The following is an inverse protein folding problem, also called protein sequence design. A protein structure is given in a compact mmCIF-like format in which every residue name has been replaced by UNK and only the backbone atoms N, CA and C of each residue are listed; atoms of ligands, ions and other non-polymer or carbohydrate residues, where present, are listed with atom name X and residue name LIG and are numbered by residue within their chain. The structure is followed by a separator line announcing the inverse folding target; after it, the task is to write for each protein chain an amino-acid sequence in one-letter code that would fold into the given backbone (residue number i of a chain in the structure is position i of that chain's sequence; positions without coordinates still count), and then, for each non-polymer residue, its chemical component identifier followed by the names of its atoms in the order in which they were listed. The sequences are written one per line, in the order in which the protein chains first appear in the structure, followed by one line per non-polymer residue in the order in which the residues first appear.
data_IF_943273548738
#
_entry.id   IF_943273548738
#
_cell.length_a   1.000
_cell.length_b   1.000
_cell.length_c   1.000
_cell.angle_alpha   90.00
_cell.angle_beta   90.00
_cell.angle_gamma   90.00
#
_symmetry.space_group_name_H-M   'P 1'
#
loop_
_entity.id
_entity.type
_entity.pdbx_description
1 polymer ?
#
# COMPACT_ATOMS: atom_id res chain seq x y z
N UNK A 1 2.44 20.43 -1.78
CA UNK A 1 3.14 19.39 -0.71
C UNK A 1 2.87 17.92 -0.95
N UNK A 2 3.50 17.00 -0.86
CA UNK A 2 3.14 15.74 -1.48
C UNK A 2 2.24 14.88 -0.41
N UNK A 3 0.79 14.52 -0.85
CA UNK A 3 0.15 13.86 -0.16
C UNK A 3 0.46 13.62 1.15
N UNK A 4 1.54 12.46 0.98
CA UNK A 4 2.54 11.37 1.88
C UNK A 4 2.66 12.13 3.14
N UNK A 5 2.86 13.87 2.89
CA UNK A 5 3.41 14.22 4.20
C UNK A 5 2.36 15.43 5.11
N UNK A 6 1.29 14.93 4.97
CA UNK A 6 -0.12 15.26 5.58
C UNK A 6 -0.35 14.23 6.12
N UNK A 7 0.29 14.41 7.95
CA UNK A 7 -0.26 13.13 8.97
C UNK A 7 -1.19 13.16 8.82
N UNK A 8 -1.56 11.57 8.90
CA UNK A 8 -2.76 10.74 9.19
C UNK A 8 -3.06 10.71 8.03
N UNK A 9 -3.09 11.29 6.97
CA UNK A 9 -3.91 11.47 5.58
C UNK A 9 -3.68 9.87 4.41
N UNK A 10 -2.42 9.85 4.79
CA UNK A 10 -1.67 8.16 4.08
C UNK A 10 -2.38 7.01 4.80
N UNK A 11 -2.37 7.37 6.36
CA UNK A 11 -2.77 5.97 7.38
C UNK A 11 -4.34 5.47 7.34
N UNK A 12 -5.09 6.84 6.74
CA UNK A 12 -6.79 6.89 6.37
C UNK A 12 -6.97 6.10 5.25
N UNK A 13 -6.13 6.71 4.35
CA UNK A 13 -6.58 6.05 3.13
C UNK A 13 -6.09 4.81 2.96
N UNK A 14 -5.01 4.39 3.41
CA UNK A 14 -4.29 2.91 3.64
C UNK A 14 -5.67 2.21 4.67
N UNK A 15 -6.04 2.60 5.49
CA UNK A 15 -7.18 2.15 6.41
C UNK A 15 -8.56 1.59 5.41
N UNK A 16 -8.77 2.24 3.89
CA UNK A 16 -9.48 1.50 3.35
C UNK A 16 -9.46 0.73 2.29
N UNK A 17 -8.45 -0.24 2.62
CA UNK A 17 -8.07 -1.11 1.54
C UNK A 17 -7.07 -2.25 2.49
N UNK A 18 -7.61 -3.26 1.78
CA UNK A 18 -6.93 -4.65 2.55
C UNK A 18 -5.42 -4.60 2.91
N UNK A 19 -4.93 -4.70 3.56
CA UNK A 19 -3.46 -4.44 4.12
C UNK A 19 -2.87 -5.55 2.72
N UNK A 20 -3.09 -6.76 3.41
CA UNK A 20 -2.41 -7.30 2.11
C UNK A 20 -2.59 -6.95 0.52
N UNK A 21 -3.64 -6.57 0.21
CA UNK A 21 -3.45 -6.26 -1.14
C UNK A 21 -3.00 -5.02 -0.98
N UNK A 22 -2.80 -3.66 -0.32
CA UNK A 22 -1.52 -2.95 0.18
C UNK A 22 -0.09 -3.16 -0.83
N UNK A 23 0.25 -4.10 0.38
CA UNK A 23 1.36 -4.54 0.09
C UNK A 23 1.99 -5.71 -0.90
N UNK A 24 1.09 -6.35 -1.46
CA UNK A 24 0.83 -6.84 -3.38
C UNK A 24 1.39 -5.62 -4.48
N UNK A 25 0.17 -4.68 -4.14
CA UNK A 25 0.14 -3.28 -4.70
C UNK A 25 1.67 -2.63 -5.21
N UNK A 26 2.28 -2.64 -3.62
CA UNK A 26 3.37 -1.56 -3.73
C UNK A 26 4.73 -3.07 -3.97
N UNK A 27 4.81 -3.87 -4.04
CA UNK A 27 5.85 -5.59 -4.11
C UNK A 27 5.65 -5.34 -5.82
N UNK A 28 4.45 -5.59 -6.41
CA UNK A 28 4.34 -5.71 -7.67
C UNK A 28 3.91 -4.55 -8.74
N UNK A 29 3.96 -3.28 -8.10
CA UNK A 29 4.38 -2.01 -9.00
C UNK A 29 5.42 -2.20 -9.83
N UNK A 30 5.94 -2.32 -11.31
CA UNK A 30 6.77 -1.80 -11.60
C UNK A 30 6.93 -0.47 -12.83
N UNK A 31 5.65 0.06 -12.51
CA UNK A 31 5.85 1.21 -13.24
C UNK A 31 6.69 2.61 -12.80
N UNK A 32 7.70 3.03 -13.49
CA UNK A 32 8.44 4.21 -13.63
C UNK A 32 8.17 4.80 -12.94
N UNK A 33 6.91 5.97 -13.51
CA UNK A 33 6.27 7.04 -13.36
C UNK A 33 6.33 7.46 -12.02
N UNK A 34 6.27 8.47 -11.63
CA UNK A 34 6.00 9.04 -10.08
C UNK A 34 4.38 8.33 -9.78
N UNK A 35 3.66 7.64 -8.21
CA UNK A 35 2.81 7.34 -8.08
C UNK A 35 2.13 8.62 -8.15
N UNK A 36 0.59 9.03 -8.73
CA UNK A 36 -0.29 9.87 -8.59
C UNK A 36 -1.60 9.32 -8.22
N UNK A 37 -1.78 9.76 -6.86
CA UNK A 37 -2.42 8.78 -6.29
C UNK A 37 -3.85 9.85 -6.29
N UNK A 38 -5.06 9.89 -7.18
CA UNK A 38 -6.18 11.03 -6.62
C UNK A 38 -6.83 10.70 -5.57
N UNK A 39 -6.70 11.78 -4.95
CA UNK A 39 -7.15 11.96 -3.74
C UNK A 39 -8.65 11.46 -3.48
N UNK A 40 -9.45 11.72 -4.45
CA UNK A 40 -11.34 11.18 -3.60
C UNK A 40 -11.14 9.69 -4.02
N UNK A 41 -10.55 9.29 -4.67
CA UNK A 41 -10.63 7.86 -4.80
C UNK A 41 -9.65 6.90 -3.42
N UNK A 42 -8.68 7.71 -3.66
CA UNK A 42 -7.10 6.85 -2.99
C UNK A 42 -7.23 5.73 -3.65
N UNK A 43 -6.09 4.31 -2.05
CA UNK A 43 -5.38 3.60 -2.84
C UNK A 43 -6.81 2.15 -3.23
N UNK A 44 -7.83 2.46 -2.61
CA UNK A 44 -9.24 1.75 -3.53
C UNK A 44 -9.48 2.11 -4.37
N UNK A 45 -9.02 2.66 -5.50
CA UNK A 45 -9.05 2.92 -6.62
C UNK A 45 -8.23 2.56 -7.62
N UNK A 46 -7.16 1.65 -6.97
CA UNK A 46 -6.23 0.97 -7.80
C UNK A 46 -6.68 -0.26 -8.11
N UNK A 47 -6.30 -0.96 -9.44
CA UNK A 47 -6.79 -1.93 -9.80
C UNK A 47 -5.87 -3.08 -9.09
N UNK A 48 -6.47 -4.05 -9.06
CA UNK A 48 -6.11 -5.51 -8.28
C UNK A 48 -4.48 -5.81 -8.88
N UNK A 49 -3.69 -6.15 -7.92
CA UNK A 49 -2.22 -6.01 -8.22
C UNK A 49 -2.30 -7.48 -8.93
N UNK A 50 -1.28 -7.49 -9.81
CA UNK A 50 -0.95 -8.85 -10.81
C UNK A 50 -0.17 -10.02 -10.15
N UNK A 51 -0.62 -11.30 -10.55
CA UNK A 51 -0.42 -12.81 -9.92
C UNK A 51 1.87 -12.07 -9.49
N UNK A 52 1.75 -12.87 -8.32
CA UNK A 52 3.06 -12.78 -7.39
C UNK A 52 4.32 -13.18 -8.25
N UNK A 53 5.37 -12.17 -7.98
CA UNK A 53 6.50 -12.57 -8.83
C UNK A 53 7.01 -13.80 -7.79
N UNK A 54 7.85 -14.53 -8.77
CA UNK A 54 8.47 -15.58 -8.17
C UNK A 54 9.83 -15.44 -6.93
N UNK A 55 9.87 -14.20 -6.56
CA UNK A 55 10.59 -13.83 -5.40
C UNK A 55 9.75 -13.44 -4.02
N UNK A 56 8.73 -13.15 -4.41
CA UNK A 56 7.80 -12.94 -3.26
C UNK A 56 6.53 -14.49 -3.41
N UNK A 57 6.31 -14.72 -1.97
CA UNK A 57 5.38 -15.79 -1.23
C UNK A 57 4.12 -14.93 -0.45
N UNK A 58 2.97 -16.06 -0.76
CA UNK A 58 1.61 -15.45 -0.30
C UNK A 58 1.95 -15.48 1.33
N UNK A 59 2.96 -16.23 2.03
CA UNK A 59 3.20 -16.26 3.25
C UNK A 59 3.73 -15.28 3.64
N UNK A 60 5.27 -14.37 2.99
CA UNK A 60 6.22 -13.11 2.63
C UNK A 60 5.03 -11.93 2.80
N UNK A 61 3.66 -12.02 2.39
CA UNK A 61 2.76 -10.79 2.18
C UNK A 61 1.75 -10.76 2.92
N UNK A 62 1.29 -12.36 3.99
CA UNK A 62 0.93 -12.49 5.09
C UNK A 62 1.74 -11.70 5.62
N UNK A 63 2.90 -12.26 5.96
CA UNK A 63 3.61 -11.77 7.28
C UNK A 63 3.68 -10.45 7.51
N UNK A 64 3.90 -9.49 6.09
CA UNK A 64 3.90 -7.75 6.34
C UNK A 64 2.55 -7.54 6.57
N UNK A 65 1.58 -7.46 6.14
CA UNK A 65 0.57 -7.40 6.25
C UNK A 65 -0.01 -7.64 7.60
N UNK A 66 0.34 -8.66 8.40
CA UNK A 66 0.12 -8.79 9.62
C UNK A 66 0.86 -7.70 11.00
N UNK A 67 2.03 -7.57 9.86
CA UNK A 67 2.56 -6.57 10.61
C UNK A 67 2.37 -5.27 11.04
N UNK A 68 1.52 -4.96 9.25
CA UNK A 68 1.62 -3.45 9.74
C UNK A 68 0.09 -3.14 9.85
N UNK A 69 -1.34 -4.44 9.69
CA UNK A 69 -2.11 -4.26 11.07
C UNK A 69 -1.98 -4.42 12.62
N UNK A 70 -1.02 -5.04 12.65
CA UNK A 70 -0.62 -4.68 14.46
C UNK A 70 -0.15 -3.11 14.62
N UNK A 71 0.78 -2.42 13.47
CA UNK A 71 1.55 -1.69 14.02
C UNK A 71 1.21 -0.48 13.23
N UNK A 72 0.02 -0.75 12.16
CA UNK A 72 -0.24 0.63 11.41
C UNK A 72 0.96 1.24 10.83
N UNK A 73 0.91 2.11 9.86
CA UNK A 73 1.77 2.46 8.70
C UNK A 73 2.52 3.49 9.54
N UNK A 74 2.22 4.71 10.07
CA UNK A 74 2.96 5.98 10.68
C UNK A 74 4.42 5.80 11.11
N UNK A 75 5.11 4.62 11.24
CA UNK A 75 6.60 4.63 11.34
C UNK A 75 7.14 4.70 9.97
N UNK A 76 6.46 4.55 9.23
CA UNK A 76 7.34 4.69 7.54
C UNK A 76 6.52 5.57 7.08
N UNK A 77 5.33 6.09 7.95
CA UNK A 77 5.00 7.40 6.80
C UNK A 77 5.40 8.79 7.53
N UNK A 78 5.82 9.85 7.18
CA UNK A 78 6.66 11.12 7.93
C UNK A 78 6.33 11.66 9.05
#
# INVERSE_FOLDING_TARGET
ICRFQERGEMEEDFGQVDTKKLINTFFTSRNPSPPCIPKTVGFRGLPDPPALPAWLTEQDVTFYADKFNQKGFTGGLN
#
